data_IF_250425252475
#
_entry.id   IF_250425252475
#
_cell.length_a   1.000
_cell.length_b   1.000
_cell.length_c   1.000
_cell.angle_alpha   90.00
_cell.angle_beta   90.00
_cell.angle_gamma   90.00
#
_symmetry.space_group_name_H-M   'P 1'
#
loop_
_entity.id
_entity.type
_entity.pdbx_description
1 polymer ?
#
# COMPACT_ATOMS: atom_id res chain seq x y z
N UNK A 1 -35.48 -72.32 20.60
CA UNK A 1 -34.83 -73.58 20.04
C UNK A 1 -33.72 -72.95 19.10
N UNK A 2 -32.73 -74.08 19.00
CA UNK A 2 -31.48 -73.80 18.15
C UNK A 2 -30.63 -72.39 18.49
N UNK A 3 -29.61 -72.49 18.81
CA UNK A 3 -28.69 -73.54 18.04
C UNK A 3 -27.54 -72.54 16.75
N UNK A 4 -26.30 -72.03 17.18
CA UNK A 4 -24.73 -72.29 16.59
C UNK A 4 -24.40 -71.90 15.06
N UNK A 5 -24.09 -70.63 14.66
CA UNK A 5 -22.61 -70.47 15.07
C UNK A 5 -22.30 -70.90 13.25
N UNK A 6 -22.23 -70.30 12.42
CA UNK A 6 -20.44 -70.62 11.79
C UNK A 6 -20.93 -69.57 10.50
N UNK A 7 -19.53 -68.35 10.32
CA UNK A 7 -18.94 -67.93 9.35
C UNK A 7 -19.12 -68.06 7.72
N UNK A 8 -19.86 -66.93 7.25
CA UNK A 8 -18.26 -66.63 5.83
C UNK A 8 -18.51 -65.52 5.71
N UNK A 9 -17.29 -64.55 6.11
CA UNK A 9 -17.31 -63.54 5.98
C UNK A 9 -16.80 -63.07 4.09
N UNK A 10 -17.70 -61.83 3.62
CA UNK A 10 -17.11 -60.90 2.30
C UNK A 10 -17.86 -60.16 2.36
N UNK A 11 -17.37 -58.64 2.48
CA UNK A 11 -17.74 -57.40 2.14
C UNK A 11 -18.73 -56.88 1.56
N UNK A 12 -19.43 -56.01 2.04
CA UNK A 12 -19.97 -54.77 1.57
C UNK A 12 -20.25 -53.43 2.45
N UNK A 13 -18.89 -52.52 2.41
CA UNK A 13 -19.79 -51.33 3.22
C UNK A 13 -19.83 -50.76 4.42
N UNK A 14 -18.78 -50.51 4.99
CA UNK A 14 -19.11 -49.11 5.60
C UNK A 14 -16.99 -48.61 6.18
N UNK A 15 -16.44 -48.39 5.46
CA UNK A 15 -15.04 -47.79 5.99
C UNK A 15 -15.50 -46.28 6.18
N UNK A 16 -14.14 -45.88 7.46
CA UNK A 16 -14.56 -45.03 7.76
C UNK A 16 -15.18 -44.40 9.16
N UNK A 17 -14.67 -44.11 10.17
CA UNK A 17 -12.80 -43.84 9.98
C UNK A 17 -12.67 -44.11 12.02
N UNK A 18 -11.42 -44.12 12.47
CA UNK A 18 -10.48 -44.13 12.90
C UNK A 18 -10.66 -43.29 14.34
N UNK A 19 -10.78 -43.72 15.29
CA UNK A 19 -10.29 -43.30 16.96
C UNK A 19 -9.32 -42.12 16.79
N UNK A 20 -9.97 -41.35 17.38
CA UNK A 20 -9.11 -40.22 16.90
C UNK A 20 -8.96 -39.20 18.35
N UNK A 21 -7.44 -39.97 19.26
CA UNK A 21 -6.62 -39.38 20.48
C UNK A 21 -6.56 -37.84 20.15
N UNK A 22 -6.99 -37.39 20.80
CA UNK A 22 -6.60 -36.13 21.32
C UNK A 22 -5.43 -35.58 21.09
N UNK A 23 -5.29 -35.06 20.02
CA UNK A 23 -3.82 -34.27 19.50
C UNK A 23 -4.15 -32.87 20.24
N UNK A 24 -4.05 -32.44 21.73
CA UNK A 24 -3.40 -31.05 21.73
C UNK A 24 -2.07 -30.78 22.09
N UNK A 25 -1.95 -30.50 19.93
CA UNK A 25 -0.55 -29.67 19.75
C UNK A 25 -1.21 -28.14 19.86
N UNK A 26 -0.63 -27.68 20.70
CA UNK A 26 -1.28 -26.11 21.42
C UNK A 26 -0.30 -25.69 20.08
N UNK A 27 -1.07 -24.88 19.01
CA UNK A 27 -0.70 -23.95 18.29
C UNK A 27 -0.33 -23.02 19.17
N UNK A 28 1.15 -22.29 19.11
CA UNK A 28 1.31 -21.42 19.40
C UNK A 28 1.04 -20.06 18.56
N UNK A 29 -0.33 -19.59 19.32
CA UNK A 29 -0.86 -18.44 18.69
C UNK A 29 0.04 -17.54 18.51
N UNK A 30 0.61 -17.30 16.82
CA UNK A 30 1.75 -16.39 16.74
C UNK A 30 0.79 -14.67 16.54
N UNK A 31 0.95 -14.49 17.61
CA UNK A 31 0.77 -12.94 17.84
C UNK A 31 0.60 -11.91 16.99
N UNK A 32 -0.31 -11.35 16.28
CA UNK A 32 0.13 -10.62 15.82
C UNK A 32 0.34 -9.20 16.37
N UNK A 33 1.67 -8.55 15.80
CA UNK A 33 2.37 -7.27 16.26
C UNK A 33 0.98 -6.09 16.15
N UNK A 34 1.00 -5.30 16.93
CA UNK A 34 0.18 -4.05 17.09
C UNK A 34 0.58 -3.41 15.62
N UNK A 35 -0.55 -1.87 15.93
CA UNK A 35 -0.73 -1.09 14.58
C UNK A 35 0.72 -0.72 14.16
N UNK A 36 1.33 -0.49 15.32
CA UNK A 36 2.49 0.49 15.16
C UNK A 36 3.70 -0.55 14.40
N UNK A 37 3.99 -1.92 14.36
CA UNK A 37 4.73 -2.73 13.53
C UNK A 37 4.34 -2.57 12.33
N UNK A 38 3.35 -2.58 11.64
CA UNK A 38 2.66 -2.25 10.46
C UNK A 38 2.83 -0.99 9.88
N UNK A 39 2.68 0.02 10.47
CA UNK A 39 3.19 1.40 9.96
C UNK A 39 4.83 1.73 9.87
N UNK A 40 5.34 0.97 10.48
CA UNK A 40 7.16 0.69 10.65
C UNK A 40 7.41 -0.11 9.57
N UNK A 41 6.61 -1.00 9.11
CA UNK A 41 7.00 -1.81 7.71
C UNK A 41 6.60 -0.95 6.84
N UNK A 42 5.89 -0.06 6.89
CA UNK A 42 5.29 0.76 5.19
C UNK A 42 5.91 2.10 5.48
N UNK A 43 6.73 2.34 6.58
CA UNK A 43 7.16 4.21 6.79
C UNK A 43 8.40 4.05 5.55
N UNK A 44 8.88 3.14 5.21
CA UNK A 44 10.12 3.60 4.27
C UNK A 44 9.68 2.95 2.94
N UNK A 45 8.30 2.98 2.43
CA UNK A 45 8.18 2.63 1.14
C UNK A 45 7.36 4.06 0.36
N UNK A 46 6.91 5.07 1.81
CA UNK A 46 6.90 6.47 1.40
C UNK A 46 7.50 7.52 2.06
N UNK A 47 9.01 8.02 1.79
CA UNK A 47 9.69 8.84 1.59
C UNK A 47 9.18 10.07 2.68
N UNK A 48 7.84 10.42 1.35
CA UNK A 48 6.98 11.74 2.26
C UNK A 48 6.16 11.70 2.85
N UNK A 49 6.03 10.52 3.75
CA UNK A 49 5.40 10.23 4.44
C UNK A 49 5.86 10.50 5.82
N UNK A 50 7.45 10.25 5.74
CA UNK A 50 7.79 11.32 6.94
C UNK A 50 8.51 12.28 7.14
N UNK A 51 8.62 12.90 8.08
CA UNK A 51 8.93 14.70 8.20
C UNK A 51 9.78 15.00 7.98
N UNK A 52 11.13 13.91 8.88
CA UNK A 52 12.22 13.89 9.21
C UNK A 52 13.20 13.71 7.73
N UNK A 53 12.23 12.81 6.28
CA UNK A 53 13.60 12.19 5.38
C UNK A 53 13.17 13.26 4.12
N UNK A 54 14.55 12.67 3.23
CA UNK A 54 14.39 13.61 1.93
C UNK A 54 14.73 12.61 0.75
N UNK A 55 14.34 12.77 -0.24
CA UNK A 55 15.23 11.75 -1.10
C UNK A 55 16.33 11.67 -1.05
N UNK A 56 16.89 10.74 -1.05
CA UNK A 56 18.52 10.42 -1.32
C UNK A 56 19.19 10.88 -2.51
N UNK A 57 20.48 11.90 -2.61
CA UNK A 57 20.43 13.01 -3.17
C UNK A 57 22.19 12.44 -3.46
N UNK A 58 22.25 11.28 -3.21
CA UNK A 58 23.95 10.58 -2.97
C UNK A 58 23.53 9.21 -3.45
N UNK A 59 24.65 8.62 -4.38
CA UNK A 59 24.69 7.45 -5.02
C UNK A 59 24.85 6.09 -3.32
N UNK A 60 25.62 6.53 -2.65
CA UNK A 60 25.90 5.92 -1.27
C UNK A 60 24.25 6.08 0.01
N UNK A 61 23.84 6.69 -0.18
CA UNK A 61 22.61 7.46 0.31
C UNK A 61 21.56 6.40 -0.55
N UNK A 62 21.62 6.27 -1.39
CA UNK A 62 20.56 5.87 -2.53
C UNK A 62 20.88 4.81 -2.52
N UNK A 63 21.91 3.80 -2.27
CA UNK A 63 22.33 2.33 -1.66
C UNK A 63 21.86 1.84 -0.74
N UNK A 64 22.58 2.46 0.42
CA UNK A 64 21.50 2.73 1.27
C UNK A 64 20.00 2.05 2.06
N UNK A 65 19.42 3.32 1.21
CA UNK A 65 17.70 3.28 0.78
C UNK A 65 17.25 2.10 -0.04
N UNK A 66 18.22 1.73 -0.94
CA UNK A 66 17.89 0.05 -1.49
C UNK A 66 17.96 -0.68 -0.82
N UNK A 67 18.66 -0.97 -0.04
CA UNK A 67 19.23 -1.81 1.00
C UNK A 67 18.03 -1.75 1.86
N UNK A 68 17.10 -1.05 2.60
CA UNK A 68 16.07 -0.47 3.90
C UNK A 68 14.83 -1.50 2.94
N UNK A 69 14.81 -0.62 1.29
CA UNK A 69 13.73 -1.34 0.63
C UNK A 69 13.47 -3.07 0.73
N UNK A 70 14.52 -3.69 0.70
CA UNK A 70 14.58 -4.46 0.71
C UNK A 70 13.50 -5.73 1.92
N UNK A 71 14.46 -4.97 3.17
CA UNK A 71 14.07 -5.53 4.65
C UNK A 71 12.86 -4.92 4.56
N UNK A 72 12.07 -3.56 4.38
CA UNK A 72 10.61 -3.37 4.08
C UNK A 72 9.78 -4.37 3.34
N UNK A 73 10.08 -4.91 1.93
CA UNK A 73 9.40 -5.92 1.01
C UNK A 73 9.16 -7.18 2.18
N UNK A 74 9.95 -7.19 2.84
CA UNK A 74 9.98 -8.69 3.75
C UNK A 74 9.37 -8.63 5.03
N UNK A 75 9.46 -7.24 5.71
CA UNK A 75 8.84 -6.91 6.76
C UNK A 75 7.12 -6.66 6.41
N UNK A 76 6.53 -6.66 5.02
CA UNK A 76 5.18 -6.49 4.97
C UNK A 76 4.66 -7.85 3.87
N UNK A 77 5.93 -8.04 3.48
CA UNK A 77 5.19 -9.85 3.07
C UNK A 77 5.27 -11.05 4.90
N UNK A 78 6.16 -10.57 5.52
CA UNK A 78 6.03 -11.28 6.90
C UNK A 78 4.81 -11.43 7.60
N UNK A 79 4.32 -10.19 7.28
CA UNK A 79 3.24 -9.49 8.45
C UNK A 79 2.05 -9.78 7.67
N UNK A 80 1.69 -9.46 6.72
CA UNK A 80 0.30 -10.06 5.67
C UNK A 80 0.51 -11.60 6.06
N UNK A 81 1.60 -12.02 5.59
CA UNK A 81 1.36 -13.74 5.85
C UNK A 81 0.96 -14.05 7.23
N UNK A 82 1.30 -13.69 7.97
CA UNK A 82 1.15 -13.96 9.90
C UNK A 82 -0.50 -13.38 10.38
N UNK A 83 -0.42 -12.16 9.30
CA UNK A 83 -1.60 -11.50 10.55
C UNK A 83 -2.87 -11.01 9.37
N UNK A 84 -2.93 -11.64 8.24
CA UNK A 84 -4.05 -11.13 7.52
C UNK A 84 -4.64 -12.35 7.05
N UNK A 85 -6.01 -12.43 6.87
CA UNK A 85 -6.75 -13.59 6.11
C UNK A 85 -6.36 -13.45 4.55
N UNK A 86 -6.75 -14.55 3.71
CA UNK A 86 -5.98 -14.40 2.44
C UNK A 86 -6.57 -13.29 1.53
N UNK A 87 -7.13 -12.85 2.05
CA UNK A 87 -8.00 -11.76 1.18
C UNK A 87 -7.60 -10.47 1.32
N UNK A 88 -7.54 -9.90 2.69
CA UNK A 88 -6.68 -9.09 3.22
C UNK A 88 -5.13 -9.59 2.80
N UNK A 89 -4.75 -9.99 2.85
CA UNK A 89 -3.10 -10.36 1.84
C UNK A 89 -3.22 -9.57 0.55
N UNK A 90 -4.22 -10.65 -0.16
CA UNK A 90 -4.20 -10.37 -1.87
C UNK A 90 -4.23 -8.22 -1.84
N UNK A 91 -5.03 -7.78 -1.06
CA UNK A 91 -5.31 -6.71 -0.99
C UNK A 91 -4.33 -5.43 -0.57
N UNK A 92 -3.50 -6.01 -0.01
CA UNK A 92 -2.64 -5.22 0.86
C UNK A 92 -1.56 -5.31 -0.27
N UNK A 93 -1.13 -6.48 -0.55
CA UNK A 93 -0.68 -6.93 -2.08
C UNK A 93 -0.50 -5.97 -2.87
N UNK A 94 -1.79 -5.82 -3.37
CA UNK A 94 -2.02 -4.94 -4.27
C UNK A 94 -2.11 -3.33 -4.26
N UNK A 95 -2.29 -3.27 -3.25
CA UNK A 95 -2.24 -1.62 -2.78
C UNK A 95 -0.77 -1.34 -2.62
N UNK A 96 0.29 -1.94 -2.02
CA UNK A 96 1.24 -1.96 -2.33
C UNK A 96 2.53 -1.92 -3.47
N UNK A 97 1.68 -2.98 -4.59
CA UNK A 97 2.54 -3.15 -5.57
C UNK A 97 3.05 -1.92 -6.41
N UNK A 98 2.23 -1.07 -6.68
CA UNK A 98 2.31 -0.01 -7.42
C UNK A 98 4.28 0.83 -7.12
N UNK A 99 4.14 1.06 -5.82
CA UNK A 99 5.31 1.76 -4.83
C UNK A 99 6.34 0.67 -5.01
N UNK A 100 6.12 -0.82 -4.60
CA UNK A 100 7.22 -1.81 -4.69
C UNK A 100 7.79 -1.80 -5.95
N UNK A 101 7.31 -1.69 -7.32
CA UNK A 101 7.47 -1.98 -8.89
C UNK A 101 8.58 -0.67 -9.32
N UNK A 102 8.18 0.31 -8.55
CA UNK A 102 8.62 1.79 -8.45
C UNK A 102 10.09 1.40 -7.91
N UNK A 103 10.10 1.63 -6.52
CA UNK A 103 11.26 1.41 -5.83
C UNK A 103 12.23 0.03 -5.99
N UNK A 104 12.02 -0.94 -6.98
CA UNK A 104 12.96 -1.85 -7.34
C UNK A 104 13.04 -1.23 -8.84
N UNK A 105 12.48 -0.62 -9.47
CA UNK A 105 13.02 -0.24 -10.86
C UNK A 105 13.92 0.86 -10.39
N UNK A 106 14.30 1.53 -9.97
CA UNK A 106 15.13 2.41 -9.45
C UNK A 106 16.39 1.90 -8.59
N UNK A 107 16.06 0.92 -8.21
CA UNK A 107 17.10 0.46 -7.05
C UNK A 107 18.16 -0.39 -8.48
N UNK A 108 17.26 -0.91 -9.19
CA UNK A 108 17.65 -1.82 -10.52
C UNK A 108 19.40 -1.94 -10.84
N UNK A 109 19.66 -0.75 -11.40
CA UNK A 109 20.82 -0.46 -11.86
C UNK A 109 21.82 0.59 -11.84
N UNK A 110 22.93 0.59 -11.63
CA UNK A 110 23.94 1.91 -11.31
C UNK A 110 23.23 3.10 -12.21
N UNK A 111 22.77 2.57 -13.23
CA UNK A 111 22.30 3.56 -14.51
C UNK A 111 20.79 4.27 -13.63
N UNK A 112 20.16 3.60 -13.17
CA UNK A 112 18.92 4.13 -12.74
C UNK A 112 18.87 4.91 -11.36
N UNK A 113 20.43 4.37 -10.68
CA UNK A 113 19.97 5.18 -9.28
C UNK A 113 20.73 6.16 -9.94
N UNK A 114 22.00 6.78 -10.59
CA UNK A 114 22.32 7.96 -10.80
C UNK A 114 21.19 9.05 -11.73
N UNK A 115 20.52 8.08 -12.54
CA UNK A 115 18.91 9.23 -12.99
C UNK A 115 18.67 9.46 -11.94
N UNK A 116 18.32 9.05 -10.81
CA UNK A 116 17.53 9.48 -9.68
C UNK A 116 18.28 10.18 -8.82
N UNK A 117 19.19 10.18 -8.61
CA UNK A 117 20.39 11.00 -7.87
C UNK A 117 20.32 12.53 -8.63
N UNK A 118 20.67 12.48 -9.89
CA UNK A 118 20.33 13.48 -10.75
C UNK A 118 19.77 14.60 -10.36
N UNK A 119 18.13 13.94 -10.14
CA UNK A 119 16.88 14.57 -9.86
C UNK A 119 16.05 15.11 -8.73
N UNK A 120 16.94 14.33 -7.52
CA UNK A 120 16.52 14.04 -6.42
C UNK A 120 16.62 15.63 -5.80
N UNK A 121 17.70 16.65 -6.67
CA UNK A 121 17.37 18.31 -5.99
C UNK A 121 15.76 18.45 -5.93
N UNK A 122 15.54 18.44 -7.42
CA UNK A 122 14.37 19.00 -7.68
C UNK A 122 13.10 18.20 -6.66
N UNK A 123 13.07 17.14 -6.46
CA UNK A 123 12.03 16.30 -5.45
C UNK A 123 12.15 16.58 -4.39
N UNK A 124 13.82 17.19 -3.56
CA UNK A 124 13.61 17.92 -2.13
C UNK A 124 12.99 19.10 -2.22
N UNK A 125 13.60 19.90 -3.20
CA UNK A 125 13.54 20.92 -3.40
C UNK A 125 11.34 21.74 -3.00
N UNK A 126 10.42 20.76 -3.66
CA UNK A 126 9.04 20.20 -3.33
C UNK A 126 8.71 19.33 -2.74
N UNK A 127 9.50 18.87 -1.62
CA UNK A 127 9.04 17.80 -0.63
C UNK A 127 8.35 18.21 -0.12
N UNK A 128 7.95 19.64 0.83
CA UNK A 128 7.25 20.16 1.71
C UNK A 128 5.91 20.12 0.24
N UNK A 129 5.62 20.48 -0.36
CA UNK A 129 4.45 20.37 -0.95
C UNK A 129 3.97 19.15 -1.38
N UNK A 130 4.62 18.59 -1.61
CA UNK A 130 4.49 16.78 -1.85
C UNK A 130 3.65 15.86 -0.07
N UNK A 131 4.72 16.33 1.16
CA UNK A 131 4.15 16.29 1.66
C UNK A 131 2.41 16.94 2.66
N UNK A 132 2.75 17.78 1.70
CA UNK A 132 1.01 18.62 2.23
C UNK A 132 0.18 18.02 1.21
N UNK A 133 0.07 17.77 0.17
CA UNK A 133 -0.60 16.74 -1.03
C UNK A 133 -0.91 15.49 -0.30
N UNK A 134 -0.07 14.98 0.14
CA UNK A 134 -0.19 13.45 1.00
C UNK A 134 -1.13 13.88 1.75
N UNK A 135 -1.01 14.69 2.90
CA UNK A 135 -1.57 14.83 4.00
C UNK A 135 -3.05 15.34 3.87
N UNK A 136 -3.65 16.10 2.68
CA UNK A 136 -4.87 16.21 2.06
C UNK A 136 -5.68 15.30 1.68
N UNK A 137 -4.91 13.98 0.72
CA UNK A 137 -5.00 12.88 0.26
C UNK A 137 -5.40 12.13 1.70
N UNK A 138 -4.53 12.06 2.56
CA UNK A 138 -4.86 10.94 3.33
C UNK A 138 -5.96 11.66 4.52
N UNK A 139 -5.78 12.86 5.04
CA UNK A 139 -7.44 13.22 5.51
C UNK A 139 -8.93 12.99 4.83
N UNK A 140 -8.54 12.75 3.55
CA UNK A 140 -10.03 12.93 2.84
C UNK A 140 -9.79 10.91 2.89
N UNK A 141 -9.21 10.53 3.12
CA UNK A 141 -9.18 9.12 3.12
C UNK A 141 -10.17 8.67 4.73
N UNK A 142 -10.23 9.43 5.57
CA UNK A 142 -10.38 8.99 6.81
C UNK A 142 -11.64 9.71 6.78
N UNK A 143 -12.34 10.86 5.79
CA UNK A 143 -13.31 11.14 5.31
C UNK A 143 -14.38 10.01 5.07
N UNK A 144 -13.35 9.07 4.04
CA UNK A 144 -13.97 8.34 3.30
C UNK A 144 -14.43 7.01 4.07
N UNK A 145 -13.78 6.74 5.20
CA UNK A 145 -14.23 5.83 6.10
C UNK A 145 -15.17 5.77 6.30
N UNK A 146 -15.49 7.37 7.05
CA UNK A 146 -16.72 7.86 7.89
C UNK A 146 -18.13 8.03 7.00
N UNK A 147 -17.50 8.14 5.54
CA UNK A 147 -18.72 8.39 4.27
C UNK A 147 -19.82 6.92 4.56
N UNK A 148 -20.71 6.79 3.67
CA UNK A 148 -21.67 6.45 2.98
C UNK A 148 -20.55 5.08 1.82
N UNK A 149 -20.76 3.53 2.03
CA UNK A 149 -19.83 2.63 1.69
C UNK A 149 -20.30 3.23 0.08
N UNK A 150 -21.05 3.56 -0.53
CA UNK A 150 -20.93 3.64 -2.22
C UNK A 150 -20.19 5.22 -2.53
N UNK A 151 -19.59 5.65 -1.41
CA UNK A 151 -18.95 7.06 -1.85
C UNK A 151 -17.77 7.12 -1.26
N UNK A 152 -17.28 5.48 -0.37
CA UNK A 152 -16.20 5.55 0.00
C UNK A 152 -14.96 5.33 -1.34
N UNK A 153 -15.04 4.77 -2.64
CA UNK A 153 -14.50 4.48 -4.20
C UNK A 153 -14.29 5.79 -4.58
N UNK A 154 -15.42 6.76 -4.93
CA UNK A 154 -15.50 8.00 -5.38
C UNK A 154 -14.32 8.64 -5.03
N UNK A 155 -14.45 8.98 -3.34
CA UNK A 155 -13.39 9.96 -2.71
C UNK A 155 -12.00 9.44 -2.72
N UNK A 156 -11.97 8.16 -2.78
CA UNK A 156 -10.81 7.01 -2.82
C UNK A 156 -9.81 7.97 -4.64
N UNK A 157 -10.80 7.68 -5.39
CA UNK A 157 -10.08 7.90 -6.78
C UNK A 157 -9.89 9.42 -7.28
N UNK A 158 -11.43 10.30 -6.79
CA UNK A 158 -11.20 11.90 -6.94
C UNK A 158 -10.65 12.30 -6.47
N UNK A 159 -9.91 11.86 -5.13
CA UNK A 159 -9.00 12.55 -3.85
C UNK A 159 -7.93 12.33 -4.55
N UNK A 160 -7.44 11.26 -5.22
CA UNK A 160 -6.00 10.74 -5.64
C UNK A 160 -5.75 11.52 -6.88
N UNK A 161 -7.06 12.19 -7.81
CA UNK A 161 -6.57 12.67 -8.51
C UNK A 161 -5.95 14.15 -8.37
N UNK A 162 -6.68 14.48 -7.47
CA UNK A 162 -6.45 15.54 -6.65
C UNK A 162 -4.98 15.63 -5.99
N UNK A 163 -4.38 14.96 -5.28
CA UNK A 163 -3.43 14.46 -5.08
C UNK A 163 -2.31 14.99 -5.99
N UNK A 164 -2.64 13.79 -7.26
CA UNK A 164 -1.50 13.98 -8.61
C UNK A 164 -1.56 15.82 -9.24
N UNK A 165 -2.26 16.33 -9.17
CA UNK A 165 -2.35 17.72 -9.51
C UNK A 165 -2.01 18.51 -8.26
N UNK A 166 -2.47 18.29 -7.11
CA UNK A 166 -1.25 19.34 -6.42
C UNK A 166 0.10 18.35 -6.53
N UNK A 167 0.70 17.18 -6.56
CA UNK A 167 2.18 17.43 -6.50
C UNK A 167 2.61 17.51 -8.04
N UNK A 168 1.94 17.65 -8.82
CA UNK A 168 2.29 18.64 -10.07
C UNK A 168 2.29 19.92 -10.11
N UNK A 169 1.72 20.73 -9.40
CA UNK A 169 1.39 22.08 -9.21
C UNK A 169 2.57 22.57 -8.38
N UNK A 170 3.07 20.90 -7.45
CA UNK A 170 4.41 21.65 -6.36
C UNK A 170 5.69 22.08 -7.66
N UNK A 171 5.81 20.87 -8.84
CA UNK A 171 6.57 21.11 -9.76
C UNK A 171 7.05 22.48 -10.19
N UNK A 172 5.70 22.49 -10.38
CA UNK A 172 5.68 24.11 -11.54
C UNK A 172 6.01 25.59 -10.33
N UNK A 173 5.82 25.21 -9.44
CA UNK A 173 5.78 26.75 -8.41
C UNK A 173 7.32 26.45 -7.66
N UNK A 174 8.24 25.70 -7.98
CA UNK A 174 9.73 25.53 -7.64
C UNK A 174 10.29 26.16 -8.72
N UNK A 175 9.77 26.14 -9.87
CA UNK A 175 10.04 27.04 -11.29
C UNK A 175 11.66 25.73 -11.73
N UNK A 176 11.75 26.51 -13.08
CA UNK A 176 12.87 25.89 -13.85
C UNK A 176 14.10 25.66 -13.34
N UNK A 177 14.42 26.91 -13.02
CA UNK A 177 15.76 27.20 -12.33
C UNK A 177 16.45 26.02 -11.35
N UNK A 178 15.50 25.65 -10.48
CA UNK A 178 15.71 24.40 -9.54
C UNK A 178 15.13 23.26 -9.80
N UNK A 179 13.98 23.13 -10.66
CA UNK A 179 13.26 22.13 -11.49
C UNK A 179 12.63 22.32 -12.72
N UNK A 180 14.02 21.61 -13.59
CA UNK A 180 14.07 21.70 -14.95
C UNK A 180 12.82 20.56 -15.52
N UNK A 181 12.55 21.09 -17.11
CA UNK A 181 11.59 20.12 -17.67
C UNK A 181 11.90 18.89 -17.79
N UNK A 182 12.83 18.44 -17.97
CA UNK A 182 13.70 17.29 -17.88
C UNK A 182 13.42 16.28 -16.47
N UNK A 183 13.39 17.03 -15.11
CA UNK A 183 13.01 16.55 -14.21
C UNK A 183 11.74 16.32 -13.79
N UNK A 184 11.42 17.45 -14.17
CA UNK A 184 9.55 17.46 -14.37
C UNK A 184 9.23 15.99 -14.98
N UNK A 185 9.82 16.00 -16.23
CA UNK A 185 8.92 15.11 -16.89
C UNK A 185 9.69 13.09 -16.51
N UNK A 186 11.26 13.18 -15.73
CA UNK A 186 11.01 12.29 -14.95
C UNK A 186 10.63 11.76 -13.49
N UNK A 187 9.52 12.98 -12.92
CA UNK A 187 8.86 12.71 -11.58
C UNK A 187 7.80 12.11 -12.20
N UNK A 188 7.42 12.69 -13.33
CA UNK A 188 6.05 12.75 -14.06
C UNK A 188 5.90 10.93 -14.28
N UNK A 189 6.77 10.61 -15.28
CA UNK A 189 6.94 9.26 -14.93
C UNK A 189 6.92 8.11 -13.78
N UNK A 190 7.88 9.31 -13.02
CA UNK A 190 7.71 7.83 -11.25
C UNK A 190 6.29 8.07 -11.05
N UNK A 191 5.49 9.06 -11.17
CA UNK A 191 4.25 9.02 -10.59
C UNK A 191 3.32 8.17 -11.25
N UNK A 192 3.47 8.28 -12.82
CA UNK A 192 2.38 7.37 -13.69
C UNK A 192 2.87 5.67 -13.46
N UNK A 193 4.36 5.69 -13.36
CA UNK A 193 4.41 3.83 -12.74
C UNK A 193 4.27 3.65 -11.42
N UNK A 194 4.03 5.01 -10.40
CA UNK A 194 3.52 4.22 -8.76
C UNK A 194 2.17 3.98 -9.23
N UNK A 195 1.25 4.45 -10.04
CA UNK A 195 -0.04 3.75 -10.21
C UNK A 195 -0.17 2.49 -10.44
N UNK A 196 -0.43 1.88 -9.61
CA UNK A 196 -1.26 -0.01 -9.96
C UNK A 196 -2.12 0.64 -10.99
N UNK A 197 -2.07 -0.94 -12.41
CA UNK A 197 -2.63 -0.85 -13.15
C UNK A 197 -4.30 -1.57 -12.75
N UNK A 198 -4.19 -2.06 -11.45
CA UNK A 198 -5.64 -2.30 -10.63
C UNK A 198 -6.17 -1.05 -9.96
N UNK A 199 -5.56 0.15 -9.82
CA UNK A 199 -5.75 1.45 -9.47
C UNK A 199 -6.56 2.39 -10.39
N UNK A 200 -5.86 1.90 -11.70
CA UNK A 200 -6.13 2.70 -12.81
C UNK A 200 -7.64 2.03 -13.14
N UNK A 201 -8.03 0.90 -13.61
CA UNK A 201 -9.09 -0.18 -13.23
C UNK A 201 -10.33 0.23 -12.71
N UNK A 202 -9.92 0.08 -11.02
CA UNK A 202 -11.11 0.43 -10.33
C UNK A 202 -11.31 2.41 -10.69
N UNK A 203 -10.36 3.07 -10.70
CA UNK A 203 -10.65 4.78 -10.53
C UNK A 203 -11.05 4.77 -12.21
N UNK A 204 -11.26 3.78 -13.52
CA UNK A 204 -11.15 4.44 -14.21
C UNK A 204 -12.63 5.43 -14.92
N UNK A 205 -13.68 5.01 -13.88
CA UNK A 205 -14.85 5.81 -14.18
C UNK A 205 -14.65 6.95 -13.41
N UNK A 206 -13.93 7.30 -12.68
CA UNK A 206 -13.93 8.74 -12.09
C UNK A 206 -12.83 9.38 -12.32
N UNK A 207 -12.86 10.19 -13.63
CA UNK A 207 -11.85 11.43 -14.10
C UNK A 207 -12.62 12.79 -13.27
N UNK A 208 -10.68 12.97 -12.92
CA UNK A 208 -10.67 14.45 -12.06
C UNK A 208 -12.02 15.29 -12.01
N UNK A 209 -12.43 15.85 -13.36
CA UNK A 209 -13.23 16.72 -13.79
C UNK A 209 -15.07 15.85 -14.12
N UNK A 210 -15.23 14.89 -13.76
CA UNK A 210 -16.30 14.17 -14.22
C UNK A 210 -17.49 14.67 -12.92
N UNK A 211 -18.53 14.56 -13.71
CA UNK A 211 -19.86 14.88 -12.65
C UNK A 211 -19.39 14.21 -11.48
N UNK A 212 -19.09 13.14 -11.29
CA UNK A 212 -19.06 11.95 -10.26
C UNK A 212 -18.08 12.60 -9.37
N UNK A 213 -16.79 13.23 -9.45
CA UNK A 213 -15.96 14.04 -8.72
C UNK A 213 -16.35 14.94 -8.18
N UNK A 214 -16.72 16.02 -9.04
CA UNK A 214 -18.02 16.76 -8.67
C UNK A 214 -18.63 16.93 -7.38
N UNK A 215 -19.51 15.51 -7.58
CA UNK A 215 -20.35 15.23 -6.42
C UNK A 215 -19.97 14.75 -5.06
N UNK A 216 -18.59 14.32 -4.96
CA UNK A 216 -18.19 13.95 -4.00
C UNK A 216 -18.21 14.64 -2.78
N UNK A 217 -19.21 14.38 -1.55
CA UNK A 217 -18.96 14.78 -0.56
C UNK A 217 -17.96 14.29 0.45
N UNK A 218 -16.72 14.89 0.97
CA UNK A 218 -15.19 14.86 1.70
C UNK A 218 -16.38 14.64 3.41
N UNK A 219 -16.72 13.99 4.16
CA UNK A 219 -17.10 14.20 5.66
C UNK A 219 -15.91 14.95 6.34
N UNK A 220 -15.48 15.74 7.24
CA UNK A 220 -14.28 16.40 7.48
C UNK A 220 -13.90 15.75 8.91
N UNK A 221 -12.77 15.29 8.84
CA UNK A 221 -11.99 14.99 9.87
C UNK A 221 -10.75 15.90 10.51
N UNK A 222 -11.03 15.99 12.17
CA UNK A 222 -10.25 17.02 12.26
C UNK A 222 -8.47 15.71 13.06
N UNK A 223 -7.37 16.44 12.70
CA UNK A 223 -6.32 15.63 12.77
C UNK A 223 -6.07 15.32 14.32
N UNK A 224 -5.55 13.67 14.58
CA UNK A 224 -5.29 13.55 15.88
C UNK A 224 -4.26 12.78 15.81
N UNK A 225 -3.77 11.70 17.18
CA UNK A 225 -3.06 10.23 16.46
C UNK A 225 -3.33 9.04 15.41
N UNK A 226 -4.47 9.28 15.99
CA UNK A 226 -5.19 7.87 14.65
C UNK A 226 -5.18 8.44 13.79
N UNK A 227 -4.99 9.87 13.26
CA UNK A 227 -4.38 10.12 11.78
C UNK A 227 -3.20 10.41 10.87
N UNK A 228 -2.31 9.87 11.72
CA UNK A 228 -1.46 9.12 11.48
C UNK A 228 -0.52 8.62 10.37
N UNK A 229 -1.38 7.60 10.04
CA UNK A 229 -1.34 6.52 9.44
C UNK A 229 -1.96 6.83 8.14
N UNK A 230 -1.26 6.51 6.76
CA UNK A 230 -2.20 6.74 5.86
C UNK A 230 -2.79 5.10 5.09
N UNK A 231 -2.62 3.74 6.07
CA UNK A 231 -3.22 2.94 5.66
C UNK A 231 -3.89 2.10 6.56
N UNK A 232 -4.43 2.70 7.51
CA UNK A 232 -5.74 2.55 8.33
C UNK A 232 -6.88 3.04 7.73
N UNK A 233 -6.96 4.45 7.39
CA UNK A 233 -7.81 4.42 6.51
C UNK A 233 -7.80 3.58 4.68
N UNK A 234 -7.41 3.19 4.28
CA UNK A 234 -7.44 2.67 2.92
C UNK A 234 -7.66 1.22 2.99
N UNK A 235 -7.07 0.29 4.46
CA UNK A 235 -8.07 -0.53 4.48
C UNK A 235 -9.31 -0.69 4.67
N UNK A 236 -9.71 0.38 4.95
CA UNK A 236 -11.71 0.42 5.37
C UNK A 236 -12.26 1.51 4.73
N UNK A 237 -11.52 1.49 3.21
CA UNK A 237 -11.97 2.09 2.40
C UNK A 237 -11.89 1.08 1.09
N UNK A 238 -11.32 0.06 0.96
CA UNK A 238 -11.51 -1.15 0.31
C UNK A 238 -12.40 -2.29 0.28
#
# INVERSE_FOLDING_TARGET
MNKTLIFVVIAIGLCQSVSSAPQTAAKAEKKCPNESVRETCLSSLFIIASPDKTFPNTTERLVEFCGKIKETDKCIKDYTTRCMDPMGRRATQVAVAGISRLLKRMCRSNERRKEFVKNAGCGNAMIGDMRSCLNDYKMALYGAEKAEVKQRMPILCCKFHDFRGCVRKGFDKVGETVCPDSSREYFAHIADAFQSDVFDLICSNYEAESDKCNAVVVPVVQPSNDTKSLLKPLRNVL
#
